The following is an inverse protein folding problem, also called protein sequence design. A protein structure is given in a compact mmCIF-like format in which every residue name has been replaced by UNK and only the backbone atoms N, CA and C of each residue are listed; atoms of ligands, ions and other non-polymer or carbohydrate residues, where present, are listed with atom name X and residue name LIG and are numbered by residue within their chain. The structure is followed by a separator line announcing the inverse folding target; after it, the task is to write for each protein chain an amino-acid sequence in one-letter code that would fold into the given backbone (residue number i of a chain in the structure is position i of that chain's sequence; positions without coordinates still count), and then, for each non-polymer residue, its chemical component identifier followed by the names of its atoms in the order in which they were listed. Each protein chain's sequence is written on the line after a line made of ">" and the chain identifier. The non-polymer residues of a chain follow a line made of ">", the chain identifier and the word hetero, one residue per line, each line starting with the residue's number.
data_IF_043529747181
#
_entry.id   IF_043529747181
#
_cell.length_a   1.000
_cell.length_b   1.000
_cell.length_c   1.000
_cell.angle_alpha   90.00
_cell.angle_beta   90.00
_cell.angle_gamma   90.00
#
_symmetry.space_group_name_H-M   'P 1'
#
loop_
_entity.id
_entity.type
_entity.pdbx_description
1 polymer ?
#
# COMPACT_ATOMS: atom_id res chain seq x y z
N UNK A 1 13.95 15.57 8.69
CA UNK A 1 13.85 15.26 7.67
C UNK A 1 12.94 14.48 7.25
N UNK A 2 12.35 14.83 6.07
CA UNK A 2 10.85 14.01 5.57
C UNK A 2 10.98 13.06 5.22
N UNK A 3 9.71 11.91 5.92
CA UNK A 3 9.53 10.38 5.81
C UNK A 3 8.62 10.53 4.97
N UNK A 4 9.26 9.10 3.70
CA UNK A 4 8.58 8.53 2.82
C UNK A 4 8.47 7.05 2.98
N UNK A 5 7.13 6.70 3.19
CA UNK A 5 6.95 5.48 2.86
C UNK A 5 6.67 4.57 1.91
N UNK A 6 7.26 3.57 1.20
CA UNK A 6 7.40 2.92 0.10
C UNK A 6 7.42 1.32 0.39
N UNK A 7 6.40 1.00 -0.54
CA UNK A 7 6.16 -0.54 -0.68
C UNK A 7 5.87 -0.57 -2.14
N UNK A 8 5.50 -2.23 -2.56
CA UNK A 8 4.88 -2.95 -3.19
C UNK A 8 3.73 -3.30 -2.98
N UNK A 9 2.11 -3.04 -3.60
CA UNK A 9 1.51 -3.72 -3.06
C UNK A 9 1.16 -4.95 -3.76
N UNK A 10 1.75 -5.91 -3.10
CA UNK A 10 2.16 -7.55 -3.46
C UNK A 10 2.30 -8.02 -2.21
N UNK A 11 2.28 -8.97 -1.34
CA UNK A 11 2.72 -10.18 -0.59
C UNK A 11 4.13 -10.68 -1.46
N UNK A 12 3.93 -11.13 -2.47
CA UNK A 12 5.01 -11.79 -3.25
C UNK A 12 6.54 -11.70 -2.53
N UNK A 13 7.50 -12.05 -2.50
CA UNK A 13 8.57 -12.17 -1.79
C UNK A 13 9.85 -11.86 -3.17
N UNK A 14 9.71 -12.00 -4.26
CA UNK A 14 9.92 -11.86 -5.03
C UNK A 14 9.59 -10.57 -5.70
N UNK A 15 8.96 -10.06 -5.26
CA UNK A 15 7.57 -8.55 -6.46
C UNK A 15 8.74 -7.69 -6.70
N UNK A 16 8.43 -7.96 -7.97
CA UNK A 16 9.14 -6.89 -8.63
C UNK A 16 8.18 -5.13 -8.71
N UNK A 17 7.27 -4.95 -8.67
CA UNK A 17 6.79 -3.64 -7.52
C UNK A 17 7.62 -2.85 -6.48
N UNK A 18 7.92 -4.24 -5.50
CA UNK A 18 8.88 -3.67 -4.32
C UNK A 18 9.72 -3.48 -4.93
N UNK A 19 10.79 -4.26 -5.67
CA UNK A 19 11.94 -3.45 -6.35
C UNK A 19 11.76 -2.19 -6.89
N UNK A 20 10.67 -2.10 -8.03
CA UNK A 20 10.04 -0.90 -8.33
C UNK A 20 10.04 0.73 -7.47
N UNK A 21 9.58 0.26 -6.23
CA UNK A 21 9.18 1.01 -5.47
C UNK A 21 10.84 1.50 -4.67
N UNK A 22 11.54 0.82 -4.37
CA UNK A 22 12.45 1.15 -3.74
C UNK A 22 13.41 1.80 -4.64
N UNK A 23 13.35 1.44 -6.07
CA UNK A 23 13.82 1.94 -7.05
C UNK A 23 14.08 3.46 -6.95
N UNK A 24 12.38 3.85 -7.20
CA UNK A 24 11.88 4.91 -7.11
C UNK A 24 12.21 5.87 -5.87
N UNK A 25 12.23 5.18 -4.69
CA UNK A 25 12.75 6.10 -3.66
C UNK A 25 14.08 6.28 -3.39
N UNK A 26 14.65 5.71 -4.25
CA UNK A 26 15.86 6.29 -4.52
C UNK A 26 16.73 7.60 -4.99
N UNK A 27 15.99 7.93 -5.86
CA UNK A 27 15.68 8.82 -6.72
C UNK A 27 15.44 10.05 -5.72
N UNK A 28 15.00 9.81 -4.73
CA UNK A 28 15.12 11.56 -3.64
C UNK A 28 16.04 11.91 -2.78
N UNK A 29 16.44 12.76 -2.52
CA UNK A 29 18.01 12.69 -1.76
C UNK A 29 17.16 13.61 -0.24
N UNK A 30 18.24 13.68 0.64
CA UNK A 30 17.49 14.58 1.95
C UNK A 30 16.32 13.88 2.67
N UNK A 31 15.95 12.75 2.57
CA UNK A 31 14.87 12.04 3.11
C UNK A 31 15.09 10.69 3.70
N UNK A 32 14.33 10.75 4.88
CA UNK A 32 14.12 9.10 5.22
C UNK A 32 13.13 8.36 4.41
N UNK A 33 13.83 6.86 4.28
CA UNK A 33 12.94 5.94 3.41
C UNK A 33 12.63 4.90 4.84
N UNK A 34 11.38 4.78 4.77
CA UNK A 34 11.07 3.99 5.21
C UNK A 34 10.09 2.88 4.70
N UNK A 35 10.63 1.78 4.06
CA UNK A 35 10.28 0.32 3.39
C UNK A 35 9.15 -0.23 3.97
N UNK A 36 8.01 -0.78 3.89
CA UNK A 36 7.03 -1.66 4.07
C UNK A 36 7.25 -3.09 3.41
N UNK A 37 7.07 -4.60 3.91
CA UNK A 37 7.04 -5.45 3.06
C UNK A 37 5.20 -5.59 3.58
N UNK A 38 4.69 -6.12 2.50
CA UNK A 38 3.27 -6.26 2.94
C UNK A 38 3.10 -7.72 3.42
N UNK A 39 3.82 -8.98 3.38
CA UNK A 39 4.23 -10.05 4.10
C UNK A 39 4.47 -9.70 5.93
N UNK A 40 4.77 -8.91 6.43
CA UNK A 40 4.69 -8.26 7.61
C UNK A 40 3.01 -8.05 8.40
N UNK A 41 2.60 -7.71 7.32
CA UNK A 41 1.05 -7.13 8.03
C UNK A 41 -0.02 -8.22 6.85
N UNK A 42 0.05 -9.43 6.99
CA UNK A 42 -0.70 -10.29 7.01
C UNK A 42 -1.50 -10.74 8.44
N UNK A 43 -2.88 -10.45 7.85
CA UNK A 43 -4.09 -10.40 8.49
C UNK A 43 -5.44 -11.25 8.42
N UNK A 44 -5.81 -11.77 8.98
CA UNK A 44 -8.04 -12.45 8.80
C UNK A 44 -8.07 -11.43 7.80
N UNK A 45 -8.64 -11.86 6.51
CA UNK A 45 -9.68 -11.45 5.65
C UNK A 45 -11.05 -10.62 6.12
N UNK A 46 -11.00 -9.32 6.18
CA UNK A 46 -11.67 -8.15 6.86
C UNK A 46 -13.11 -8.67 6.67
N UNK A 47 -14.07 -9.05 7.52
CA UNK A 47 -14.98 -8.74 7.54
C UNK A 47 -15.80 -7.91 8.70
N UNK A 48 -17.37 -7.90 9.12
CA UNK A 48 -17.99 -7.44 9.83
C UNK A 48 -17.82 -8.36 10.82
N UNK A 49 -18.44 -9.50 10.50
CA UNK A 49 -17.91 -10.15 12.11
C UNK A 49 -16.85 -10.16 12.76
N UNK A 50 -15.71 -10.35 12.08
CA UNK A 50 -14.26 -10.64 12.35
C UNK A 50 -14.05 -9.61 13.34
N UNK A 51 -14.63 -8.23 13.01
CA UNK A 51 -14.06 -6.50 13.15
C UNK A 51 -15.05 -6.55 15.34
N UNK A 52 -16.18 -7.30 15.34
CA UNK A 52 -16.95 -7.07 16.30
C UNK A 52 -16.70 -8.60 16.99
N UNK A 53 -16.20 -9.34 16.66
CA UNK A 53 -15.90 -10.46 17.33
C UNK A 53 -14.44 -10.34 17.99
N UNK A 54 -13.40 -9.57 17.15
CA UNK A 54 -11.62 -9.54 17.55
C UNK A 54 -11.23 -8.03 17.49
N UNK A 55 -11.80 -7.50 17.10
CA UNK A 55 -11.66 -5.86 16.76
C UNK A 55 -10.90 -5.83 15.61
N UNK A 56 -9.90 -4.70 15.66
CA UNK A 56 -9.32 -4.47 14.75
C UNK A 56 -7.67 -4.98 14.83
N UNK A 57 -7.29 -5.61 14.29
CA UNK A 57 -6.00 -6.10 14.22
C UNK A 57 -4.72 -5.39 14.58
N UNK A 58 -3.82 -5.21 15.44
CA UNK A 58 -2.83 -4.42 15.69
C UNK A 58 -1.95 -4.33 14.59
N UNK A 59 -1.69 -5.12 13.40
CA UNK A 59 -0.98 -4.87 12.60
C UNK A 59 -1.47 -4.10 11.61
N UNK A 60 -3.02 -3.70 11.43
CA UNK A 60 -3.77 -2.59 11.06
C UNK A 60 -3.37 -1.28 11.61
N UNK A 61 -3.82 -1.30 12.93
CA UNK A 61 -3.40 -0.22 13.27
C UNK A 61 -1.85 0.28 13.19
N UNK A 62 -0.79 -0.59 13.05
CA UNK A 62 0.33 -0.10 12.98
C UNK A 62 0.63 -0.13 11.72
N UNK A 63 0.42 -0.27 10.75
CA UNK A 63 1.08 0.26 8.92
C UNK A 63 -0.39 1.07 8.87
N UNK A 64 -1.52 1.44 9.97
CA UNK A 64 -2.07 3.47 9.74
C UNK A 64 -1.39 4.39 10.37
N UNK A 65 -0.73 3.97 11.57
CA UNK A 65 0.30 4.64 12.07
C UNK A 65 2.01 4.97 11.29
N UNK A 66 2.31 4.14 11.00
CA UNK A 66 3.23 4.16 9.91
C UNK A 66 2.91 5.38 8.52
N UNK A 67 1.68 5.21 7.71
CA UNK A 67 1.13 6.59 6.87
C UNK A 67 1.03 7.67 7.88
N UNK A 68 0.41 7.63 8.87
CA UNK A 68 0.29 8.83 9.22
C UNK A 68 1.47 9.51 9.89
N UNK A 69 2.28 9.16 9.72
CA UNK A 69 3.70 9.74 10.74
C UNK A 69 4.28 9.90 9.46
N UNK A 70 4.43 9.61 7.83
CA UNK A 70 5.05 9.58 7.16
C UNK A 70 4.72 11.21 6.31
N UNK A 71 5.41 11.94 5.33
CA UNK A 71 4.98 12.97 4.68
C UNK A 71 4.78 12.81 3.44
N UNK A 72 5.09 11.58 2.67
CA UNK A 72 4.62 11.51 1.37
C UNK A 72 4.38 9.87 1.31
N UNK A 73 4.51 8.99 -0.02
CA UNK A 73 3.89 7.39 -0.09
C UNK A 73 4.48 7.39 -1.52
N UNK A 74 5.05 6.17 -1.71
CA UNK A 74 5.48 6.19 -3.14
C UNK A 74 4.54 4.29 -2.99
N UNK A 75 3.87 3.84 -3.67
CA UNK A 75 2.88 2.80 -3.74
C UNK A 75 3.49 2.11 -5.37
N UNK A 76 3.78 0.81 -5.56
CA UNK A 76 3.93 0.45 -7.03
C UNK A 76 3.17 -1.02 -7.04
N UNK A 77 2.23 -0.62 -8.00
CA UNK A 77 1.05 -2.10 -7.57
C UNK A 77 1.59 -2.82 -8.59
N UNK A 78 1.07 -4.34 -8.09
CA UNK A 78 1.46 -5.53 -9.04
C UNK A 78 -0.45 -5.75 -9.43
N UNK A 79 -0.35 -6.14 -10.06
CA UNK A 79 -2.26 -6.31 -10.98
C UNK A 79 -2.62 -8.08 -10.58
N UNK A 80 -3.54 -8.39 -10.29
CA UNK A 80 -3.95 -9.58 -10.44
C UNK A 80 -5.53 -9.37 -10.65
N UNK A 81 -5.47 -10.60 -11.98
CA UNK A 81 -7.38 -10.25 -12.31
C UNK A 81 -7.78 -9.04 -12.99
N UNK A 82 -6.50 -8.30 -13.03
CA UNK A 82 -6.86 -6.66 -13.62
C UNK A 82 -7.39 -5.51 -12.22
N UNK A 83 -7.05 -5.60 -11.01
CA UNK A 83 -7.17 -5.16 -10.07
C UNK A 83 -5.97 -5.06 -9.26
N UNK A 84 -6.66 -4.65 -7.55
CA UNK A 84 -5.36 -4.77 -6.47
C UNK A 84 -5.20 -6.37 -6.47
N UNK A 85 -3.67 -6.46 -5.26
CA UNK A 85 -3.64 -7.89 -4.88
C UNK A 85 -4.41 -7.68 -3.66
N UNK A 86 -4.77 -8.88 -3.56
CA UNK A 86 -5.98 -9.46 -1.96
C UNK A 86 -5.26 -9.04 -0.90
N UNK A 87 -4.04 -8.85 -0.80
CA UNK A 87 -3.23 -8.83 0.12
C UNK A 87 -2.92 -7.08 0.29
N UNK A 88 -2.67 -6.46 -0.90
CA UNK A 88 -3.20 -4.96 -0.68
C UNK A 88 -4.52 -4.63 -0.37
N UNK A 89 -5.48 -5.29 -0.87
CA UNK A 89 -6.78 -4.96 -0.65
C UNK A 89 -7.58 -5.06 0.90
N UNK A 90 -7.04 -6.19 1.71
CA UNK A 90 -7.75 -6.76 2.83
C UNK A 90 -6.56 -5.50 3.36
N UNK A 91 -4.96 -4.59 3.50
CA UNK A 91 -4.59 -3.61 4.50
C UNK A 91 -5.47 -2.63 4.12
N UNK A 92 -5.73 -2.20 3.22
CA UNK A 92 -6.79 -1.29 2.57
C UNK A 92 -8.58 -1.31 3.63
N UNK A 93 -8.86 -2.53 3.49
CA UNK A 93 -10.42 -2.64 3.85
C UNK A 93 -10.18 -2.62 5.53
N UNK A 94 -9.25 -3.21 6.43
CA UNK A 94 -8.72 -2.77 7.69
C UNK A 94 -8.31 -1.31 7.78
N UNK A 95 -7.33 -0.92 7.45
CA UNK A 95 -7.33 0.64 7.86
C UNK A 95 -8.07 1.43 7.41
N UNK A 96 -9.18 1.14 6.65
CA UNK A 96 -10.11 2.65 6.80
C UNK A 96 -11.17 2.22 7.60
N UNK A 97 -11.12 1.13 8.43
CA UNK A 97 -11.85 0.97 9.77
C UNK A 97 -11.67 1.70 10.73
N UNK A 98 -10.14 1.94 10.81
CA UNK A 98 -9.61 2.96 11.63
C UNK A 98 -9.96 4.58 11.76
N UNK A 99 -9.95 5.23 10.78
CA UNK A 99 -10.42 5.82 10.65
C UNK A 99 -10.48 6.78 9.13
N UNK A 100 -11.31 7.79 8.37
CA UNK A 100 -12.13 8.22 7.36
C UNK A 100 -11.25 8.36 6.62
N UNK A 101 -9.78 8.75 7.24
CA UNK A 101 -8.71 9.92 6.16
C UNK A 101 -7.93 8.09 6.14
N UNK A 102 -7.88 7.97 4.89
CA UNK A 102 -6.75 6.79 5.30
C UNK A 102 -5.48 7.18 4.73
N UNK A 103 -5.68 7.72 3.34
CA UNK A 103 -4.03 8.50 2.74
C UNK A 103 -3.40 9.66 3.72
N UNK A 104 -4.75 10.26 4.76
CA UNK A 104 -4.05 11.89 5.17
C UNK A 104 -3.87 12.62 4.15
N UNK A 105 -4.02 12.68 2.85
CA UNK A 105 -4.04 13.61 2.26
C UNK A 105 -2.81 13.79 1.39
N UNK A 106 -1.60 12.88 1.66
CA UNK A 106 -0.68 13.05 1.51
C UNK A 106 -0.23 13.13 0.25
N UNK A 107 1.48 13.69 -0.35
CA UNK A 107 1.29 13.47 -1.94
C UNK A 107 1.96 12.22 -1.97
N UNK A 108 1.52 11.30 -3.00
CA UNK A 108 1.70 9.98 -3.74
C UNK A 108 2.35 9.82 -4.86
N UNK A 109 3.39 8.90 -5.09
CA UNK A 109 4.21 8.60 -6.31
C UNK A 109 3.38 7.00 -6.31
N UNK A 110 2.31 7.04 -7.21
CA UNK A 110 1.71 5.42 -7.64
C UNK A 110 2.56 5.01 -9.05
N UNK A 111 2.51 3.85 -8.95
CA UNK A 111 3.57 3.03 -10.18
C UNK A 111 2.72 1.99 -10.32
N UNK A 112 3.27 1.22 -11.33
CA UNK A 112 2.96 -0.02 -11.42
C UNK A 112 3.69 -0.77 -12.90
N UNK A 113 4.27 -2.30 -12.42
CA UNK A 113 4.60 -3.10 -13.06
C UNK A 113 4.63 -4.08 -13.58
N UNK A 114 4.60 -5.13 -14.41
CA UNK A 114 4.41 -6.47 -14.45
C UNK A 114 5.41 -6.83 -15.70
N UNK A 115 4.86 -8.50 -16.20
CA UNK A 115 5.59 -8.75 -17.11
C UNK A 115 5.02 -8.38 -18.46
N UNK A 116 4.06 -8.27 -18.37
CA UNK A 116 3.06 -8.08 -19.85
C UNK A 116 2.99 -6.68 -20.56
N UNK A 117 2.67 -6.28 -21.47
CA UNK A 117 2.53 -5.22 -22.15
C UNK A 117 2.00 -4.32 -21.61
N UNK A 118 0.89 -3.99 -21.23
CA UNK A 118 0.03 -3.00 -20.45
C UNK A 118 0.85 -2.65 -19.16
N UNK A 119 1.67 -3.11 -18.56
CA UNK A 119 2.53 -2.83 -17.43
C UNK A 119 1.94 -2.87 -16.30
N UNK A 120 0.76 -3.23 -15.80
CA UNK A 120 -0.36 -3.13 -15.21
C UNK A 120 -1.08 -2.00 -14.79
N UNK A 121 -1.31 -1.81 -16.10
CA UNK A 121 -2.21 -0.22 -16.39
C UNK A 121 -3.37 -0.40 -15.47
N UNK A 122 -4.47 -1.21 -15.44
CA UNK A 122 -5.56 -1.45 -15.23
C UNK A 122 -5.48 -1.20 -13.73
N UNK A 123 -5.02 -1.59 -12.90
CA UNK A 123 -4.77 -1.42 -11.08
C UNK A 123 -4.36 -0.09 -11.35
N UNK A 124 -3.36 0.38 -11.63
CA UNK A 124 -2.78 1.31 -11.29
C UNK A 124 -3.91 2.86 -11.88
N UNK A 125 -4.62 2.69 -13.16
CA UNK A 125 -5.50 3.40 -13.29
C UNK A 125 -6.77 3.45 -11.98
N UNK A 126 -6.92 2.19 -11.56
CA UNK A 126 -7.95 2.14 -10.67
C UNK A 126 -7.55 2.50 -8.97
N UNK A 127 -6.20 2.49 -8.63
CA UNK A 127 -5.72 2.88 -7.30
C UNK A 127 -5.53 4.17 -7.69
N UNK A 128 -5.52 5.13 -8.65
CA UNK A 128 -5.82 6.70 -9.04
C UNK A 128 -7.00 7.12 -8.78
N UNK A 129 -7.76 6.47 -9.75
CA UNK A 129 -9.24 7.14 -9.10
C UNK A 129 -9.82 6.62 -7.75
N UNK A 130 -9.61 5.56 -7.36
CA UNK A 130 -9.60 5.56 -5.83
C UNK A 130 -8.95 6.21 -4.76
N UNK A 131 -7.69 6.23 -4.88
CA UNK A 131 -6.99 7.04 -3.46
C UNK A 131 -6.77 8.27 -4.05
N UNK A 132 -7.20 8.60 -4.46
CA UNK A 132 -7.11 10.41 -4.94
C UNK A 132 -8.07 11.04 -4.45
N UNK A 133 -9.04 10.09 -4.36
CA UNK A 133 -10.46 10.91 -3.35
C UNK A 133 -10.15 10.98 -1.79
#
# INVERSE_FOLDING_TARGET
>A
MKKIVVFGASSSKKSINKQFSIYASNQFKNVEIIILDLNDFEMPIFSEDKELNSGIPEKATKFYELLKCSDALIISFAEHNGSYTAAFKNIFDWISRIGKIVWWDKPMLLLSTSDGERGALSVLETAHSRISF
#
